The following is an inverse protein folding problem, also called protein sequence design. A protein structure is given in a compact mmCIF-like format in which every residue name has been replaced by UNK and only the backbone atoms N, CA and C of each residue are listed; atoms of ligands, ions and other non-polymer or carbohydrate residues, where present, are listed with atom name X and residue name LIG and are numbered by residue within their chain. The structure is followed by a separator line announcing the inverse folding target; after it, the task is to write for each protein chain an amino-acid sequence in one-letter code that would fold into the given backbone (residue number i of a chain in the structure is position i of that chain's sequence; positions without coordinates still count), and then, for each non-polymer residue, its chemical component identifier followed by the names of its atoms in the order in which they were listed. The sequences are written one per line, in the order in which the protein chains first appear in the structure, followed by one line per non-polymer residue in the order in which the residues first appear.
data_IF_452027601600
#
_entry.id   IF_452027601600
#
_cell.length_a   1.000
_cell.length_b   1.000
_cell.length_c   1.000
_cell.angle_alpha   90.00
_cell.angle_beta   90.00
_cell.angle_gamma   90.00
#
_symmetry.space_group_name_H-M   'P 1'
#
loop_
_entity.id
_entity.type
_entity.pdbx_description
1 polymer ?
#
# COMPACT_ATOMS: atom_id res chain seq x y z
N UNK A 1 5.00 -12.19 19.35
CA UNK A 1 5.13 -12.36 20.14
C UNK A 1 6.12 -11.67 21.23
N UNK A 2 5.22 -10.95 21.93
CA UNK A 2 6.11 -9.67 22.80
C UNK A 2 7.06 -10.47 23.66
N UNK A 3 8.35 -9.61 24.42
CA UNK A 3 9.24 -9.86 25.32
C UNK A 3 8.32 -10.54 26.41
N UNK A 4 7.13 -9.87 27.01
CA UNK A 4 6.60 -10.26 28.26
C UNK A 4 6.39 -11.54 28.07
N UNK A 5 5.74 -12.08 27.01
CA UNK A 5 5.23 -13.42 26.41
C UNK A 5 6.96 -14.06 27.06
N UNK A 6 7.79 -14.05 26.59
CA UNK A 6 9.35 -14.79 26.57
C UNK A 6 10.22 -14.74 28.02
N UNK A 7 9.81 -13.88 28.48
CA UNK A 7 10.50 -13.50 29.95
C UNK A 7 11.40 -14.81 30.15
N UNK A 8 11.00 -16.04 30.08
CA UNK A 8 11.85 -16.71 30.48
C UNK A 8 13.51 -17.58 29.41
N UNK A 9 12.94 -16.71 28.47
CA UNK A 9 14.61 -16.96 27.59
C UNK A 9 15.01 -15.65 27.46
N UNK A 10 14.85 -14.49 28.44
CA UNK A 10 15.61 -13.13 28.61
C UNK A 10 16.07 -12.95 29.21
N UNK A 11 17.67 -12.35 29.90
CA UNK A 11 18.31 -12.16 30.59
C UNK A 11 17.38 -11.62 31.67
N UNK A 12 17.15 -12.06 33.25
CA UNK A 12 16.93 -11.03 34.58
C UNK A 12 17.00 -9.53 34.11
N UNK A 13 15.57 -9.12 34.49
CA UNK A 13 15.52 -7.20 34.47
C UNK A 13 15.70 -7.11 32.70
N UNK A 14 15.63 -7.61 32.03
CA UNK A 14 15.66 -6.94 30.34
C UNK A 14 14.98 -6.38 29.99
N UNK A 15 13.65 -6.27 30.59
CA UNK A 15 12.57 -5.92 30.09
C UNK A 15 12.65 -3.90 30.94
N UNK A 16 13.20 -4.66 32.35
CA UNK A 16 13.12 -3.20 33.19
C UNK A 16 14.04 -2.15 32.80
N UNK A 17 15.37 -3.05 32.79
CA UNK A 17 16.44 -1.97 32.53
C UNK A 17 16.71 -1.49 30.97
N UNK A 18 16.60 -2.46 30.06
CA UNK A 18 16.88 -2.09 28.29
C UNK A 18 15.84 -2.10 27.47
N UNK A 19 14.35 -2.50 28.18
CA UNK A 19 13.20 -1.98 27.26
C UNK A 19 12.61 -1.00 27.90
N UNK A 20 12.47 -1.04 29.61
CA UNK A 20 12.26 0.18 30.28
C UNK A 20 12.45 1.31 29.85
N UNK A 21 13.95 1.47 30.08
CA UNK A 21 14.34 2.79 29.52
C UNK A 21 14.43 3.69 28.21
N UNK A 22 13.54 2.67 27.54
CA UNK A 22 13.48 2.93 26.12
C UNK A 22 12.63 4.60 26.02
N UNK A 23 12.83 5.48 24.80
CA UNK A 23 11.76 6.53 24.77
C UNK A 23 10.28 6.08 25.32
N UNK A 24 9.45 6.59 25.72
CA UNK A 24 8.13 6.11 25.58
C UNK A 24 7.31 5.43 24.10
N UNK A 25 7.79 5.58 22.74
CA UNK A 25 7.24 5.44 22.01
C UNK A 25 7.93 4.15 21.21
N UNK A 26 9.32 4.07 21.22
CA UNK A 26 10.21 2.56 21.07
C UNK A 26 9.48 1.44 22.51
N UNK A 27 9.22 1.83 23.56
CA UNK A 27 9.37 1.28 24.66
C UNK A 27 7.50 0.34 24.55
N UNK A 28 6.94 1.31 23.46
CA UNK A 28 5.29 0.75 23.50
C UNK A 28 6.02 -0.42 22.40
N UNK A 29 6.15 0.01 21.19
CA UNK A 29 6.86 -0.70 20.35
C UNK A 29 7.46 -1.76 20.56
N UNK A 30 8.26 -2.02 21.26
CA UNK A 30 9.37 -3.13 21.50
C UNK A 30 8.82 -3.52 22.63
N UNK A 31 8.67 -2.97 23.81
CA UNK A 31 8.19 -3.64 24.76
C UNK A 31 6.71 -4.23 24.85
N UNK A 32 5.91 -3.66 24.36
CA UNK A 32 4.22 -3.64 24.63
C UNK A 32 3.96 -4.39 23.03
N UNK A 33 4.40 -4.31 22.52
CA UNK A 33 4.03 -4.88 20.87
C UNK A 33 3.09 -3.99 20.13
N UNK A 34 3.22 -2.80 20.83
CA UNK A 34 2.31 -2.04 20.19
C UNK A 34 2.76 -1.45 18.67
N UNK A 35 1.87 -1.02 17.61
CA UNK A 35 2.69 -0.54 16.29
C UNK A 35 1.96 1.14 16.78
N UNK A 36 3.24 1.32 17.09
CA UNK A 36 3.06 2.81 16.77
C UNK A 36 4.19 3.23 15.58
N UNK A 37 3.04 4.90 14.92
CA UNK A 37 3.69 5.08 13.98
C UNK A 37 4.62 6.23 13.96
N UNK A 38 5.34 5.86 12.98
CA UNK A 38 6.77 7.12 13.78
C UNK A 38 6.13 8.26 13.59
N UNK A 39 7.36 9.26 13.91
CA UNK A 39 7.27 11.17 13.90
C UNK A 39 6.85 11.21 12.54
N UNK A 40 6.30 12.06 12.02
CA UNK A 40 6.59 12.39 10.54
C UNK A 40 5.74 11.74 9.90
N UNK A 41 4.86 10.26 10.35
CA UNK A 41 4.34 9.06 9.39
C UNK A 41 3.34 10.49 8.48
N UNK A 42 3.44 9.82 7.31
CA UNK A 42 2.99 10.28 6.17
C UNK A 42 1.07 9.99 6.06
N UNK A 43 0.72 8.63 6.14
CA UNK A 43 -0.36 8.56 6.79
C UNK A 43 -0.98 8.52 7.78
N UNK A 44 -1.28 9.61 8.38
CA UNK A 44 -1.23 9.97 9.76
C UNK A 44 -3.13 9.46 10.02
N UNK A 45 -3.74 10.08 9.02
CA UNK A 45 -5.54 9.73 9.34
C UNK A 45 -5.54 8.20 8.83
N UNK A 46 -4.31 7.02 8.48
CA UNK A 46 -4.66 5.45 8.36
C UNK A 46 -4.75 4.65 9.79
N UNK A 47 -5.82 4.29 9.90
CA UNK A 47 -6.28 3.42 11.19
C UNK A 47 -6.67 1.98 11.22
N UNK A 48 -6.34 1.34 11.71
CA UNK A 48 -6.65 -0.27 11.97
C UNK A 48 -8.11 -0.84 11.35
N UNK A 49 -9.11 0.34 11.66
CA UNK A 49 -10.54 0.13 11.19
C UNK A 49 -10.88 0.03 9.75
N UNK A 50 -9.54 0.61 8.61
CA UNK A 50 -9.68 0.70 7.86
C UNK A 50 -9.03 -0.78 7.26
N UNK A 51 -8.68 -1.52 7.55
CA UNK A 51 -8.13 -3.14 7.44
C UNK A 51 -9.46 -3.93 7.68
N UNK A 52 -9.47 -4.61 6.11
CA UNK A 52 -10.55 -5.52 6.03
C UNK A 52 -10.01 -6.90 6.00
N UNK A 53 -10.56 -7.65 6.85
CA UNK A 53 -10.41 -9.15 6.50
C UNK A 53 -11.15 -9.68 5.14
N UNK A 54 -10.72 -10.73 4.73
CA UNK A 54 -10.95 -11.86 3.49
C UNK A 54 -12.82 -11.63 3.36
N UNK A 55 -13.42 -12.19 4.46
CA UNK A 55 -14.53 -12.49 4.60
C UNK A 55 -15.31 -11.57 4.52
N UNK A 56 -14.84 -10.20 4.89
CA UNK A 56 -15.91 -8.81 4.75
C UNK A 56 -15.15 -7.76 3.44
N UNK A 57 -14.94 -8.23 2.26
CA UNK A 57 -14.47 -7.93 1.21
C UNK A 57 -15.75 -7.88 0.32
N UNK A 58 -16.35 -6.88 -0.05
CA UNK A 58 -17.50 -7.24 -1.26
C UNK A 58 -17.29 -7.54 -1.96
N UNK A 59 -18.26 -8.68 -3.03
CA UNK A 59 -18.38 -9.33 -4.26
C UNK A 59 -17.77 -8.59 -5.26
N UNK A 60 -16.94 -9.18 -6.20
CA UNK A 60 -16.52 -8.36 -7.19
C UNK A 60 -17.83 -7.71 -8.04
N UNK A 61 -18.88 -8.30 -8.18
CA UNK A 61 -19.84 -7.54 -8.12
C UNK A 61 -20.75 -6.16 -7.87
N UNK A 62 -19.65 -5.69 -6.43
CA UNK A 62 -20.35 -4.45 -5.94
C UNK A 62 -19.38 -3.11 -6.34
N UNK A 63 -18.46 -4.01 -6.98
CA UNK A 63 -17.54 -3.22 -7.37
C UNK A 63 -17.61 -2.17 -9.19
N UNK A 64 -17.77 -0.99 -9.47
CA UNK A 64 -17.70 -0.17 -10.44
C UNK A 64 -16.43 -0.43 -11.50
N UNK A 65 -15.39 -0.66 -11.36
CA UNK A 65 -14.22 -0.43 -11.86
C UNK A 65 -13.20 -0.87 -10.93
N UNK A 66 -12.20 -2.04 -11.89
CA UNK A 66 -10.79 -1.86 -11.00
C UNK A 66 -9.83 -1.09 -11.85
N UNK A 67 -8.70 -1.04 -11.30
CA UNK A 67 -7.39 -0.71 -12.10
C UNK A 67 -6.26 -0.94 -11.34
N UNK A 68 -5.59 -1.02 -11.69
CA UNK A 68 -3.78 -1.12 -11.43
C UNK A 68 -3.23 -0.76 -11.03
N UNK A 69 -2.36 -0.50 -9.77
CA UNK A 69 -1.06 0.33 -10.07
C UNK A 69 0.40 -0.43 -10.37
N UNK A 70 1.28 0.39 -10.88
CA UNK A 70 2.39 -0.45 -11.06
C UNK A 70 3.65 0.24 -10.71
N UNK A 71 4.42 -0.11 -9.86
CA UNK A 71 5.84 0.73 -9.51
C UNK A 71 7.02 -0.43 -10.71
N UNK A 72 7.74 0.29 -11.18
CA UNK A 72 8.67 -0.46 -11.83
C UNK A 72 10.13 -0.16 -11.11
N UNK A 73 11.13 -1.38 -10.74
CA UNK A 73 12.19 -1.26 -9.98
C UNK A 73 13.26 -2.75 -10.62
N UNK A 74 13.78 -2.72 -9.65
CA UNK A 74 14.45 -4.14 -9.26
C UNK A 74 13.59 -4.72 -8.55
N UNK A 75 12.85 -4.02 -7.51
CA UNK A 75 11.71 -4.54 -6.63
C UNK A 75 10.50 -3.83 -7.43
N UNK A 76 9.94 -4.60 -8.25
CA UNK A 76 8.93 -4.60 -9.23
C UNK A 76 7.54 -4.30 -7.95
N UNK A 77 6.82 -3.81 -7.76
CA UNK A 77 5.61 -3.77 -7.76
C UNK A 77 4.44 -3.35 -8.09
N UNK A 78 3.06 -4.15 -7.69
CA UNK A 78 1.69 -3.80 -7.74
C UNK A 78 0.48 -3.74 -6.80
N UNK A 79 -0.45 -2.90 -6.73
CA UNK A 79 -1.61 -2.87 -6.04
C UNK A 79 -2.78 -2.81 -7.07
N UNK A 80 -3.73 -3.91 -6.80
CA UNK A 80 -5.34 -4.10 -7.57
C UNK A 80 -5.83 -3.19 -6.69
N UNK A 81 -7.13 -2.30 -7.17
CA UNK A 81 -7.53 -1.47 -6.71
C UNK A 81 -9.25 -1.51 -7.21
N UNK A 82 -10.23 -1.58 -6.49
CA UNK A 82 -11.30 -1.77 -6.95
C UNK A 82 -12.14 -0.53 -6.52
N UNK A 83 -12.92 0.12 -7.04
CA UNK A 83 -13.98 1.15 -6.61
C UNK A 83 -15.61 1.18 -6.59
N UNK A 84 -16.09 1.78 -5.26
CA UNK A 84 -17.35 1.51 -5.26
C UNK A 84 -18.09 2.60 -4.62
N UNK A 85 -18.69 3.66 -5.40
CA UNK A 85 -18.66 4.91 -5.55
C UNK A 85 -17.23 5.65 -5.20
N UNK A 86 -17.18 6.87 -3.93
CA UNK A 86 -16.66 7.77 -3.53
C UNK A 86 -15.26 6.66 -2.73
N UNK A 87 -15.39 5.35 -2.74
CA UNK A 87 -14.40 4.45 -1.51
C UNK A 87 -13.18 3.69 -2.41
N UNK A 88 -12.42 3.68 -2.18
CA UNK A 88 -11.07 3.06 -3.01
C UNK A 88 -11.20 1.53 -2.00
N UNK A 89 -10.47 0.75 -2.54
CA UNK A 89 -10.57 -0.13 -1.53
C UNK A 89 -8.84 -0.61 -2.25
N UNK A 90 -7.85 -0.96 -1.53
CA UNK A 90 -6.65 -1.73 -1.89
C UNK A 90 -6.95 -3.57 -1.78
N UNK A 91 -7.33 -3.97 -2.92
CA UNK A 91 -7.83 -5.97 -2.73
C UNK A 91 -6.80 -6.42 -2.56
N UNK A 92 -5.74 -6.33 -3.19
CA UNK A 92 -4.43 -7.26 -3.00
C UNK A 92 -3.28 -6.48 -3.95
N UNK A 93 -2.02 -7.04 -2.89
CA UNK A 93 -0.43 -6.29 -3.10
C UNK A 93 0.43 -7.67 -4.22
N UNK A 94 0.78 -7.53 -5.17
CA UNK A 94 1.83 -8.65 -5.13
C UNK A 94 3.25 -7.45 -5.80
N UNK A 95 4.29 -8.33 -5.73
CA UNK A 95 5.75 -7.73 -6.26
C UNK A 95 6.81 -8.72 -6.11
N UNK A 96 7.84 -8.70 -6.52
CA UNK A 96 8.89 -9.30 -6.94
C UNK A 96 10.33 -8.59 -7.48
N UNK A 97 11.31 -9.29 -7.03
CA UNK A 97 12.16 -9.17 -7.81
C UNK A 97 13.09 -9.64 -8.93
N UNK A 98 13.70 -8.70 -9.28
CA UNK A 98 14.49 -8.64 -10.64
C UNK A 98 13.78 -9.50 -12.32
N UNK A 99 12.10 -9.12 -11.99
CA UNK A 99 11.39 -9.57 -13.06
C UNK A 99 11.18 -8.50 -14.00
N UNK A 100 10.82 -9.31 -15.56
CA UNK A 100 10.52 -8.60 -16.74
C UNK A 100 9.20 -7.95 -16.35
N UNK A 101 8.87 -7.14 -17.54
CA UNK A 101 7.47 -6.31 -17.31
C UNK A 101 6.62 -7.37 -17.78
N UNK A 102 6.61 -8.10 -18.50
CA UNK A 102 5.90 -9.09 -19.10
C UNK A 102 5.23 -10.68 -18.37
N UNK A 103 6.88 -10.64 -17.69
CA UNK A 103 6.68 -11.83 -16.71
C UNK A 103 5.90 -11.54 -15.54
N UNK A 104 5.38 -10.45 -15.19
CA UNK A 104 5.49 -9.40 -14.01
C UNK A 104 3.61 -9.43 -14.43
N UNK A 105 3.21 -9.09 -15.57
CA UNK A 105 1.98 -8.96 -16.42
C UNK A 105 1.17 -10.52 -15.89
N UNK A 106 2.31 -11.26 -16.73
CA UNK A 106 1.54 -12.93 -16.74
C UNK A 106 1.38 -13.12 -15.23
N UNK A 107 1.80 -12.62 -14.54
CA UNK A 107 1.68 -13.06 -12.76
C UNK A 107 0.54 -12.39 -12.04
N UNK A 108 0.46 -10.81 -12.83
CA UNK A 108 -0.49 -10.64 -12.32
C UNK A 108 -1.83 -10.63 -12.83
N UNK A 109 -2.17 -11.43 -14.07
CA UNK A 109 -3.30 -11.68 -14.31
C UNK A 109 -3.80 -13.31 -13.93
N UNK A 110 -2.60 -14.30 -14.04
CA UNK A 110 -2.93 -15.35 -13.31
C UNK A 110 -3.28 -15.05 -11.72
N UNK A 111 -3.02 -14.39 -11.07
CA UNK A 111 -3.33 -14.24 -9.61
C UNK A 111 -4.89 -13.29 -9.46
N UNK A 112 -4.86 -12.13 -10.29
CA UNK A 112 -6.13 -11.35 -10.07
C UNK A 112 -7.46 -11.91 -11.07
N UNK A 113 -7.39 -11.80 -12.23
CA UNK A 113 -8.65 -12.13 -13.41
C UNK A 113 -9.14 -13.67 -13.45
N UNK A 114 -8.73 -14.66 -12.30
CA UNK A 114 -9.76 -15.29 -11.53
C UNK A 114 -10.64 -14.96 -10.51
N UNK A 115 -10.46 -14.41 -9.52
CA UNK A 115 -11.43 -13.89 -8.78
C UNK A 115 -11.86 -12.20 -9.09
N UNK A 116 -10.98 -11.31 -9.72
CA UNK A 116 -11.73 -10.12 -9.75
C UNK A 116 -11.61 -9.73 -11.23
N UNK A 117 -11.47 -10.50 -12.44
CA UNK A 117 -12.24 -10.34 -14.16
C UNK A 117 -10.73 -9.54 -14.41
N UNK A 118 -10.40 -9.04 -15.75
CA UNK A 118 -9.66 -8.16 -16.37
C UNK A 118 -9.88 -6.71 -15.71
N UNK A 119 -8.44 -5.58 -15.44
CA UNK A 119 -8.97 -4.28 -14.79
C UNK A 119 -8.91 -3.60 -16.37
N UNK A 120 -9.44 -2.72 -15.48
CA UNK A 120 -10.00 -1.14 -16.95
C UNK A 120 -8.58 -0.48 -17.23
N UNK A 121 -7.80 -0.24 -16.46
CA UNK A 121 -6.71 0.51 -16.69
C UNK A 121 -5.47 0.23 -15.50
N UNK A 122 -4.07 -0.29 -15.90
CA UNK A 122 -3.09 -0.51 -15.14
C UNK A 122 -1.93 1.48 -15.31
N UNK A 123 -2.03 1.89 -14.56
CA UNK A 123 -1.17 3.07 -14.17
C UNK A 123 -0.02 2.81 -13.62
N UNK A 124 0.94 2.67 -14.42
CA UNK A 124 2.39 2.45 -14.48
C UNK A 124 3.49 3.82 -14.10
N UNK A 125 4.38 3.61 -13.19
CA UNK A 125 5.46 4.42 -13.31
C UNK A 125 5.76 4.89 -14.33
N UNK A 126 6.01 6.46 -14.54
CA UNK A 126 6.45 6.94 -15.86
C UNK A 126 7.89 6.69 -16.36
N UNK A 127 8.45 6.77 -15.35
CA UNK A 127 9.96 6.35 -15.97
C UNK A 127 10.18 4.71 -16.31
N UNK A 128 9.27 4.10 -16.81
CA UNK A 128 8.79 2.57 -16.99
C UNK A 128 9.44 2.64 -18.54
N UNK A 129 8.94 3.62 -19.30
CA UNK A 129 9.10 3.45 -20.90
C UNK A 129 8.26 2.65 -21.57
N UNK A 130 8.87 2.07 -22.69
CA UNK A 130 8.47 0.72 -22.93
C UNK A 130 7.73 -0.19 -22.28
N UNK A 131 8.37 -0.68 -21.15
CA UNK A 131 7.86 -1.34 -20.45
C UNK A 131 6.73 -1.50 -19.99
N UNK A 132 5.52 -0.13 -19.74
CA UNK A 132 4.64 0.37 -19.90
C UNK A 132 3.55 -0.74 -20.61
N UNK A 133 4.20 -1.02 -21.94
CA UNK A 133 3.30 -1.33 -23.13
C UNK A 133 3.37 -2.81 -23.33
N UNK A 134 4.00 -3.55 -21.56
CA UNK A 134 4.21 -4.78 -21.85
C UNK A 134 3.17 -5.29 -20.30
N UNK A 135 2.64 -4.28 -20.09
CA UNK A 135 1.27 -4.41 -18.92
C UNK A 135 -0.23 -4.48 -19.74
N UNK A 136 -0.33 -5.38 -19.66
CA UNK A 136 -2.46 -4.80 -20.01
C UNK A 136 -2.99 -4.16 -19.93
N UNK A 137 -3.30 -3.59 -20.13
CA UNK A 137 -4.19 -2.03 -20.36
C UNK A 137 -2.95 -0.57 -19.81
N UNK A 138 -2.08 -1.25 -19.82
CA UNK A 138 -0.94 -0.01 -19.23
C UNK A 138 -0.86 1.97 -19.83
N UNK A 139 -0.67 2.42 -18.94
CA UNK A 139 -0.80 3.76 -19.30
C UNK A 139 -0.02 4.59 -18.34
N UNK A 140 0.50 6.02 -18.73
CA UNK A 140 1.45 6.47 -18.04
C UNK A 140 0.53 6.96 -16.05
N UNK A 141 1.51 6.79 -15.59
CA UNK A 141 0.69 7.35 -13.86
C UNK A 141 0.75 9.23 -14.01
N UNK A 142 0.13 9.22 -13.29
CA UNK A 142 0.80 10.90 -12.45
C UNK A 142 1.63 10.89 -11.22
N UNK A 143 2.78 11.09 -11.73
CA UNK A 143 3.48 11.28 -10.75
C UNK A 143 4.06 12.30 -9.57
N UNK A 144 2.54 13.45 -9.73
CA UNK A 144 2.52 14.16 -8.72
C UNK A 144 2.48 13.80 -6.98
N UNK A 145 3.92 13.14 -6.45
CA UNK A 145 3.83 12.23 -5.07
C UNK A 145 3.25 12.90 -4.02
N UNK A 146 3.16 14.85 -3.42
CA UNK A 146 2.63 15.48 -2.46
C UNK A 146 1.41 15.25 -2.67
N UNK A 147 0.59 15.84 -4.01
CA UNK A 147 -0.58 16.00 -4.59
C UNK A 147 -1.38 14.43 -3.96
N UNK A 148 -0.82 13.16 -4.61
CA UNK A 148 -1.15 11.92 -4.58
C UNK A 148 -1.36 11.15 -2.86
N UNK A 149 -0.35 11.65 -2.23
CA UNK A 149 -0.12 11.27 -0.95
C UNK A 149 -1.11 12.08 -0.01
N UNK A 150 -1.24 13.93 -0.38
CA UNK A 150 -2.59 14.61 -0.02
C UNK A 150 -3.82 14.02 -0.14
N UNK A 151 -4.17 13.20 -1.36
CA UNK A 151 -5.37 12.48 -1.83
C UNK A 151 -5.84 11.47 -1.00
N UNK A 152 -4.75 10.87 -1.10
CA UNK A 152 -4.87 9.46 -0.22
C UNK A 152 -5.42 9.46 1.54
N UNK A 153 -4.51 10.23 2.02
CA UNK A 153 -5.06 10.95 3.27
C UNK A 153 -6.07 11.67 3.27
N UNK A 154 -6.79 12.35 2.49
CA UNK A 154 -8.27 12.68 2.66
C UNK A 154 -9.23 11.50 2.44
N UNK A 155 -9.19 10.50 1.54
CA UNK A 155 -9.98 9.39 1.48
C UNK A 155 -9.96 8.75 2.81
N UNK A 156 -8.87 8.95 3.27
CA UNK A 156 -8.80 8.02 4.69
C UNK A 156 -9.32 8.70 5.82
N UNK A 157 -9.29 10.26 5.92
CA UNK A 157 -9.90 11.38 6.90
C UNK A 157 -11.64 10.84 6.43
N UNK A 158 -11.78 10.86 5.44
CA UNK A 158 -13.24 11.06 4.75
C UNK A 158 -13.92 9.71 5.03
N UNK A 159 -13.25 8.48 5.74
CA UNK A 159 -13.89 6.89 5.26
C UNK A 159 -13.97 6.64 4.06
N UNK A 160 -13.48 7.12 3.29
CA UNK A 160 -13.27 6.89 2.27
C UNK A 160 -12.29 5.76 0.67
N UNK A 161 -11.68 4.69 2.41
CA UNK A 161 -10.19 4.11 2.40
C UNK A 161 -10.53 3.00 2.63
N UNK A 162 -10.20 1.36 1.84
CA UNK A 162 -10.67 0.13 2.58
C UNK A 162 -8.88 -0.43 1.93
N UNK A 163 -9.15 -1.11 2.61
CA UNK A 163 -7.93 -2.31 2.53
C UNK A 163 -7.80 -3.81 2.90
N UNK A 164 -7.55 -4.78 2.25
CA UNK A 164 -7.47 -5.52 2.90
C UNK A 164 -6.33 -6.20 3.33
N UNK A 165 -6.84 -7.02 4.23
CA UNK A 165 -5.47 -7.51 5.33
C UNK A 165 -4.54 -8.41 4.17
N UNK A 166 -5.03 -9.05 3.36
CA UNK A 166 -3.66 -9.62 2.16
C UNK A 166 -2.94 -8.53 1.43
N UNK A 167 -2.80 -7.30 1.05
CA UNK A 167 -2.19 -6.24 1.28
C UNK A 167 -0.82 -5.95 2.18
N UNK A 168 -0.46 -7.16 2.20
CA UNK A 168 0.51 -7.47 3.33
C UNK A 168 1.98 -6.28 3.00
N UNK A 169 2.13 -6.57 1.48
CA UNK A 169 3.40 -5.01 1.17
C UNK A 169 3.18 -3.68 1.64
N UNK A 170 1.99 -3.26 1.41
CA UNK A 170 1.24 -2.09 1.26
C UNK A 170 0.96 -1.35 2.97
N UNK A 171 0.92 -2.50 3.42
CA UNK A 171 0.44 -2.08 4.68
C UNK A 171 1.96 -1.96 5.94
N UNK A 172 2.82 -2.83 4.99
CA UNK A 172 4.19 -2.95 5.76
C UNK A 172 4.68 -1.67 5.40
N UNK A 173 4.45 -1.24 4.11
CA UNK A 173 5.73 0.17 3.76
C UNK A 173 4.41 1.23 4.88
N UNK A 174 3.03 1.37 4.63
CA UNK A 174 2.46 2.68 4.81
C UNK A 174 2.40 2.85 6.38
N UNK A 175 3.37 1.96 7.18
CA UNK A 175 3.25 1.91 8.44
C UNK A 175 4.52 3.24 8.60
N UNK A 176 5.54 2.27 7.71
CA UNK A 176 7.05 2.69 8.04
C UNK A 176 7.12 4.39 7.23
N UNK A 177 6.43 4.75 6.27
CA UNK A 177 6.45 5.42 5.43
C UNK A 177 6.35 7.04 6.33
N UNK A 178 7.67 7.74 6.25
CA UNK A 178 7.34 8.86 6.99
C UNK A 178 8.23 10.03 6.62
N UNK A 179 8.12 11.37 7.05
CA UNK A 179 8.91 12.59 6.15
C UNK A 179 10.10 12.38 7.15
N UNK A 180 11.23 12.96 6.96
CA UNK A 180 12.51 13.13 7.53
C UNK A 180 12.25 14.55 8.55
N UNK A 181 13.11 14.98 9.17
CA UNK A 181 13.21 16.16 9.68
C UNK A 181 13.30 17.66 9.22
N UNK A 182 13.17 17.34 8.24
CA UNK A 182 13.24 18.59 6.97
C UNK A 182 12.28 18.71 6.23
N UNK A 183 11.07 17.81 6.44
CA UNK A 183 9.84 17.39 6.40
C UNK A 183 9.73 16.80 4.98
N UNK A 184 10.84 15.70 4.17
CA UNK A 184 10.91 15.62 3.20
C UNK A 184 10.24 13.97 2.98
N UNK A 185 9.49 13.40 2.28
CA UNK A 185 9.46 12.16 1.90
C UNK A 185 10.80 11.26 1.88
N UNK A 186 10.58 10.13 2.68
CA UNK A 186 12.11 8.67 3.10
C UNK A 186 11.13 7.82 2.37
N UNK A 187 12.16 8.23 0.49
CA UNK A 187 12.08 7.34 -0.33
C UNK A 187 13.08 5.89 0.24
N UNK A 188 12.51 5.18 0.84
CA UNK A 188 12.74 3.81 1.07
C UNK A 188 11.91 2.77 1.40
N UNK A 189 12.32 1.68 1.07
CA UNK A 189 10.55 0.58 0.72
C UNK A 189 8.91 1.33 0.65
N UNK A 190 9.49 2.43 -0.56
CA UNK A 190 8.31 2.54 -0.82
C UNK A 190 7.43 1.96 -2.10
N UNK A 191 7.75 0.80 -2.36
CA UNK A 191 7.48 0.43 -3.74
C UNK A 191 5.63 0.20 -3.90
N UNK A 192 5.44 -0.18 -3.10
CA UNK A 192 3.71 -0.30 -2.90
C UNK A 192 3.00 0.47 -2.92
N UNK A 193 3.81 1.49 -1.90
CA UNK A 193 2.90 2.54 -1.50
C UNK A 193 3.04 3.65 -3.32
N UNK A 194 3.89 3.58 -3.84
CA UNK A 194 4.19 4.47 -5.13
C UNK A 194 3.23 3.78 -5.74
N UNK A 195 3.18 2.45 -6.04
CA UNK A 195 1.97 1.77 -7.14
C UNK A 195 0.56 1.74 -6.54
N UNK A 196 0.64 2.03 -5.60
CA UNK A 196 -1.05 2.43 -4.80
C UNK A 196 -1.33 4.10 -5.25
N UNK A 197 -0.27 5.15 -5.00
CA UNK A 197 -0.83 5.90 -5.23
C UNK A 197 -0.79 5.81 -6.89
N UNK A 198 0.05 5.88 -8.10
CA UNK A 198 -0.11 5.36 -9.64
C UNK A 198 -1.32 4.86 -9.85
N UNK A 199 -1.89 3.88 -9.13
CA UNK A 199 -3.49 2.78 -9.69
C UNK A 199 -4.92 4.75 -9.59
N UNK A 200 -4.38 4.55 -8.20
CA UNK A 200 -5.52 5.54 -7.10
C UNK A 200 -5.89 6.83 -7.75
N UNK A 201 -4.36 7.34 -8.01
CA UNK A 201 -4.42 8.99 -7.63
C UNK A 201 -4.91 9.41 -9.79
N UNK A 202 -3.88 8.89 -10.21
CA UNK A 202 -4.38 8.96 -11.75
C UNK A 202 -5.61 8.68 -12.01
N UNK A 203 -6.35 8.02 -11.81
CA UNK A 203 -7.43 7.50 -11.86
C UNK A 203 -8.38 8.80 -11.58
N UNK A 204 -7.87 9.11 -10.52
CA UNK A 204 -9.18 10.38 -9.61
C UNK A 204 -8.68 11.71 -10.58
N UNK A 205 -7.38 11.77 -11.54
CA UNK A 205 -7.32 13.26 -12.27
C UNK A 205 -7.65 12.97 -13.67
N UNK A 206 -7.84 11.45 -13.85
CA UNK A 206 -8.04 11.54 -15.34
C UNK A 206 -10.09 11.77 -15.69
N UNK A 207 -10.52 11.31 -14.47
CA UNK A 207 -11.82 11.54 -14.62
C UNK A 207 -12.12 10.22 -15.03
N UNK A 208 -13.57 9.68 -15.03
CA UNK A 208 -14.10 8.52 -15.31
C UNK A 208 -14.17 8.77 -17.14
N UNK A 209 -13.12 8.15 -17.26
CA UNK A 209 -13.33 7.58 -18.87
C UNK A 209 -14.59 6.34 -19.06
N UNK A 210 -15.88 6.66 -19.10
CA UNK A 210 -16.75 6.37 -19.44
C UNK A 210 -16.57 6.15 -21.01
N UNK A 211 -16.15 4.18 -21.26
CA UNK A 211 -16.29 3.75 -22.55
C UNK A 211 -17.46 3.39 -22.52
N UNK A 212 -18.23 4.34 -23.46
CA UNK A 212 -19.48 3.80 -24.28
C UNK A 212 -19.40 2.78 -25.63
#
# INVERSE_FOLDING_TARGET
MNPTDNVKNLPANYIADILGQLPDRERRRFRDGEWVKPEGTIFDKFTETMIVEEDDIPPRSKFEEFTVGVDFGLNFAAVLIGWMGDTIWFLDDWGAFSMTASAANQQMINRWEPEWGAWGVAYCDPSGGERIQEISAGDDADNAVEDGLNWLNQKMERGEFKVARRCAGWLGEAYDYHRDEKGRVVKQNDHYVDAARYGSYSRAGKGVLLYV
#
